data_IF_029521901755
#
_entry.id   IF_029521901755
#
_cell.length_a   1.000
_cell.length_b   1.000
_cell.length_c   1.000
_cell.angle_alpha   90.00
_cell.angle_beta   90.00
_cell.angle_gamma   90.00
#
_symmetry.space_group_name_H-M   'P 1'
#
loop_
_entity.id
_entity.type
_entity.pdbx_description
1 polymer ?
#
# COMPACT_ATOMS: atom_id res chain seq x y z
N UNK A 1 -6.51 26.66 6.56
CA UNK A 1 -5.21 25.91 7.39
C UNK A 1 -4.55 24.47 6.56
N UNK A 2 -3.08 24.44 5.99
CA UNK A 2 -3.20 23.33 6.33
C UNK A 2 -3.41 22.13 7.18
N UNK A 3 -3.72 20.55 6.85
CA UNK A 3 -3.99 19.59 8.13
C UNK A 3 -2.55 19.83 9.01
N UNK A 4 -1.87 19.86 8.89
CA UNK A 4 -0.18 19.79 9.72
C UNK A 4 -0.71 20.55 10.58
N UNK A 5 -1.35 21.90 10.41
CA UNK A 5 -1.24 22.66 11.16
C UNK A 5 -2.38 22.49 12.52
N UNK A 6 -3.30 21.39 12.25
CA UNK A 6 -4.55 20.47 13.32
C UNK A 6 -3.93 19.31 14.15
N UNK A 7 -2.56 18.57 13.94
CA UNK A 7 -2.55 17.83 14.30
C UNK A 7 -0.91 17.44 14.55
N UNK A 8 -0.89 16.46 15.56
CA UNK A 8 -0.11 16.40 16.35
C UNK A 8 1.13 14.95 15.48
N UNK A 9 2.13 14.61 16.30
CA UNK A 9 2.63 13.43 15.83
C UNK A 9 2.48 12.13 16.97
N UNK A 10 2.04 10.62 16.64
CA UNK A 10 2.15 9.59 17.52
C UNK A 10 3.49 8.92 16.73
N UNK A 11 4.19 8.40 17.92
CA UNK A 11 5.17 7.24 17.24
C UNK A 11 4.98 5.90 16.64
N UNK A 12 5.15 5.32 15.67
CA UNK A 12 4.91 3.84 15.56
C UNK A 12 5.45 2.84 16.79
N UNK A 13 4.55 2.03 17.26
CA UNK A 13 4.55 1.03 19.03
C UNK A 13 4.27 1.95 19.70
N UNK A 14 3.69 3.36 19.73
CA UNK A 14 3.07 3.81 21.00
C UNK A 14 1.35 3.42 20.76
N UNK A 15 0.71 3.61 21.54
CA UNK A 15 -0.58 3.36 21.99
C UNK A 15 -1.53 4.72 21.05
N UNK A 16 -2.61 4.75 20.38
CA UNK A 16 -2.96 5.60 19.44
C UNK A 16 -4.85 5.53 20.78
N UNK A 17 -4.85 6.92 20.98
CA UNK A 17 -6.13 6.99 22.42
C UNK A 17 -6.75 6.73 20.89
N UNK A 18 -8.20 6.49 21.83
CA UNK A 18 -9.67 6.40 21.84
C UNK A 18 -9.99 8.25 21.45
N UNK A 19 -11.06 7.92 20.58
CA UNK A 19 -11.00 9.26 19.55
C UNK A 19 -10.20 10.06 18.66
N UNK A 20 -9.04 9.03 18.20
CA UNK A 20 -8.28 9.69 17.50
C UNK A 20 -8.89 9.42 15.59
N UNK A 21 -8.99 10.63 15.00
CA UNK A 21 -9.24 10.31 13.84
C UNK A 21 -7.65 9.06 12.97
N UNK A 22 -8.28 7.93 12.18
CA UNK A 22 -6.93 7.49 11.81
C UNK A 22 -7.57 7.51 9.98
N UNK A 23 -6.46 7.51 9.67
CA UNK A 23 -6.08 7.22 8.28
C UNK A 23 -5.94 5.70 7.62
N UNK A 24 -6.77 4.71 7.28
CA UNK A 24 -6.14 3.82 7.01
C UNK A 24 -5.83 3.00 6.25
N UNK A 25 -5.22 2.34 5.62
CA UNK A 25 -5.20 1.27 4.50
C UNK A 25 -5.71 0.06 4.89
N UNK A 26 -6.92 -0.20 3.86
CA UNK A 26 -7.26 -1.65 3.87
C UNK A 26 -7.06 -2.48 2.98
N UNK A 27 -6.88 -3.76 3.01
CA UNK A 27 -6.96 -4.75 2.08
C UNK A 27 -7.52 -5.07 1.59
N UNK A 28 -9.09 -4.75 1.33
CA UNK A 28 -10.06 -4.13 0.17
C UNK A 28 -9.63 -2.95 -0.72
N UNK A 29 -8.52 -2.46 -0.85
CA UNK A 29 -8.20 -1.28 -1.11
C UNK A 29 -9.29 -0.36 -0.98
N UNK A 30 -9.61 0.27 0.03
CA UNK A 30 -10.33 1.15 0.19
C UNK A 30 -9.34 1.96 1.60
N UNK A 31 -9.18 3.27 1.56
CA UNK A 31 -9.16 4.38 2.30
C UNK A 31 -9.59 4.45 3.04
N UNK A 32 -9.99 4.05 4.27
CA UNK A 32 -10.92 4.00 6.09
C UNK A 32 -10.65 5.29 6.54
N UNK A 33 -11.42 6.45 6.78
CA UNK A 33 -11.35 7.10 7.85
C UNK A 33 -12.26 7.17 8.54
N UNK A 34 -11.54 6.77 10.40
CA UNK A 34 -12.66 6.24 11.19
C UNK A 34 -11.88 7.17 12.43
N UNK A 35 -13.01 7.76 13.35
CA UNK A 35 -12.35 7.75 14.61
C UNK A 35 -12.19 6.38 15.89
N UNK A 36 -11.42 6.38 15.94
CA UNK A 36 -11.07 4.71 17.03
C UNK A 36 -12.24 5.25 18.32
N UNK A 37 -12.88 3.95 18.32
CA UNK A 37 -14.08 3.88 19.86
C UNK A 37 -12.73 3.30 21.26
N UNK A 38 -11.67 2.86 21.12
CA UNK A 38 -10.55 2.29 22.01
C UNK A 38 -9.41 2.20 21.10
N UNK A 39 -8.62 2.37 22.52
CA UNK A 39 -7.32 2.44 22.48
C UNK A 39 -6.13 1.33 21.59
N UNK A 40 -5.66 1.61 20.24
CA UNK A 40 -5.38 1.02 19.21
C UNK A 40 -3.45 0.50 19.09
N UNK A 41 -3.12 0.05 19.32
CA UNK A 41 -1.45 -0.30 18.66
C UNK A 41 -1.38 0.11 17.46
N UNK A 42 -0.38 0.82 17.77
CA UNK A 42 0.44 1.51 16.41
C UNK A 42 0.67 0.77 15.44
N UNK A 43 0.44 0.15 14.70
CA UNK A 43 0.94 -1.32 13.96
C UNK A 43 2.00 -0.53 12.56
N UNK A 44 2.19 0.63 11.94
CA UNK A 44 2.39 1.25 11.07
C UNK A 44 1.37 1.68 9.95
N UNK A 45 0.23 0.64 9.77
CA UNK A 45 -0.58 0.77 9.18
C UNK A 45 -1.57 1.37 8.75
N UNK A 46 -2.13 2.28 9.76
CA UNK A 46 -2.99 4.11 10.21
C UNK A 46 -2.07 4.95 10.19
N UNK A 47 -2.70 6.13 9.80
CA UNK A 47 -1.95 7.41 10.07
C UNK A 47 -2.92 8.02 11.16
N UNK A 48 -2.35 8.02 12.16
CA UNK A 48 -3.16 8.88 13.15
C UNK A 48 -2.80 10.00 13.00
N UNK A 49 -4.10 11.01 13.16
CA UNK A 49 -4.30 12.39 13.37
C UNK A 49 -4.71 12.73 14.61
N UNK A 50 -3.81 12.69 15.69
CA UNK A 50 -4.09 12.96 17.20
C UNK A 50 -4.01 14.73 16.98
N UNK A 51 -5.28 15.50 17.50
CA UNK A 51 -5.36 17.09 17.69
C UNK A 51 -4.56 17.85 18.82
N UNK A 52 -3.70 19.06 18.08
CA UNK A 52 -3.21 19.42 18.49
C UNK A 52 -4.16 20.95 19.23
N UNK A 53 -3.33 21.75 20.23
CA UNK A 53 -3.91 22.47 21.18
C UNK A 53 -4.48 23.37 20.05
N UNK A 54 -3.62 24.09 18.58
CA UNK A 54 -4.16 24.78 18.23
C UNK A 54 -5.85 24.93 17.42
N UNK A 55 -6.13 22.95 17.30
CA UNK A 55 -7.31 22.58 16.98
C UNK A 55 -8.29 22.62 17.70
N UNK A 56 -7.74 22.40 19.10
CA UNK A 56 -9.00 22.39 20.61
C UNK A 56 -8.75 24.04 20.60
N UNK A 57 -8.76 24.82 20.55
CA UNK A 57 -8.44 26.55 20.31
C UNK A 57 -9.45 27.28 19.29
N UNK A 58 -9.61 26.54 18.34
CA UNK A 58 -10.39 27.06 17.38
C UNK A 58 -11.50 25.80 17.17
N UNK A 59 -11.67 24.92 18.01
CA UNK A 59 -13.22 23.89 18.44
C UNK A 59 -13.36 23.15 17.12
N UNK A 60 -12.24 22.83 16.48
CA UNK A 60 -11.75 21.64 15.18
C UNK A 60 -12.02 20.06 16.54
N UNK A 61 -12.53 19.39 15.90
CA UNK A 61 -12.79 17.91 16.52
C UNK A 61 -12.46 16.67 15.65
N UNK A 62 -12.31 15.74 16.19
CA UNK A 62 -12.09 14.69 15.31
C UNK A 62 -12.72 14.00 13.61
N UNK A 63 -14.09 14.32 14.59
CA UNK A 63 -15.47 14.15 13.82
C UNK A 63 -15.76 15.35 12.79
N UNK A 64 -15.15 16.78 13.25
CA UNK A 64 -15.07 17.60 12.22
C UNK A 64 -14.33 16.85 11.21
N UNK A 65 -13.13 16.50 11.21
CA UNK A 65 -11.84 16.07 10.51
C UNK A 65 -12.57 14.92 9.31
N UNK A 66 -13.16 14.01 10.49
CA UNK A 66 -13.70 12.52 9.43
C UNK A 66 -14.64 13.74 8.69
N UNK A 67 -15.58 14.35 8.75
CA UNK A 67 -17.05 14.56 7.92
C UNK A 67 -16.28 15.52 6.78
N UNK A 68 -14.88 16.30 6.82
CA UNK A 68 -14.46 17.01 5.86
C UNK A 68 -13.79 15.95 4.92
N UNK A 69 -13.09 15.34 5.30
CA UNK A 69 -12.40 14.42 4.86
C UNK A 69 -13.28 13.61 3.68
N UNK A 70 -14.35 13.41 4.19
CA UNK A 70 -15.21 12.69 3.47
C UNK A 70 -16.28 13.19 2.64
N UNK A 71 -15.83 14.76 2.63
CA UNK A 71 -16.65 15.19 1.39
C UNK A 71 -15.90 14.87 0.16
N UNK A 72 -16.97 14.51 -0.74
CA UNK A 72 -16.50 14.00 -2.24
C UNK A 72 -15.27 14.29 -2.97
N UNK A 73 -15.25 15.54 -2.86
CA UNK A 73 -14.16 16.31 -3.48
C UNK A 73 -12.90 15.86 -2.97
N UNK A 74 -12.55 16.21 -1.40
CA UNK A 74 -11.77 16.01 -0.89
C UNK A 74 -10.98 14.28 -0.41
N UNK A 75 -12.61 13.68 -0.54
CA UNK A 75 -12.23 11.61 -0.65
C UNK A 75 -11.83 11.64 -1.80
N UNK A 76 -12.23 11.78 -2.88
CA UNK A 76 -11.97 12.19 -4.44
C UNK A 76 -10.60 12.28 -4.94
N UNK A 77 -9.84 13.43 -3.93
CA UNK A 77 -8.67 13.57 -4.03
C UNK A 77 -7.65 12.94 -3.66
N UNK A 78 -8.09 12.51 -2.40
CA UNK A 78 -7.25 11.54 -1.15
C UNK A 78 -6.94 10.04 -1.82
N UNK A 79 -8.14 9.40 -2.49
CA UNK A 79 -7.85 8.20 -3.63
C UNK A 79 -7.52 8.62 -4.65
N UNK A 80 -7.29 9.47 -5.66
CA UNK A 80 -6.46 9.72 -7.00
C UNK A 80 -5.22 10.10 -6.32
N UNK A 81 -4.33 10.46 -5.13
CA UNK A 81 -3.50 10.51 -4.61
C UNK A 81 -2.35 8.79 -3.66
N UNK A 82 -3.14 8.15 -3.92
CA UNK A 82 -3.18 7.15 -2.74
C UNK A 82 -2.24 6.13 -3.87
N UNK A 83 -1.34 5.66 -3.15
CA UNK A 83 -0.51 4.65 -3.65
C UNK A 83 -1.00 2.87 -2.99
N UNK A 84 -0.13 2.26 -3.58
CA UNK A 84 -0.35 0.99 -3.38
C UNK A 84 -1.50 0.08 -4.26
N UNK A 85 -0.69 -1.18 -4.18
CA UNK A 85 -0.94 -2.42 -4.70
C UNK A 85 -2.48 -3.04 -4.13
N UNK A 86 -2.44 -3.45 -3.02
CA UNK A 86 -3.47 -3.95 -2.10
C UNK A 86 -3.88 -3.19 -0.90
N UNK A 87 -2.83 -1.91 -0.13
CA UNK A 87 -3.24 -1.41 0.70
C UNK A 87 -3.32 0.12 0.22
N UNK A 88 -4.48 0.67 0.00
CA UNK A 88 -4.02 1.87 -0.20
C UNK A 88 -4.06 2.83 0.71
N UNK A 89 -2.66 3.37 0.10
CA UNK A 89 -2.04 4.68 0.98
C UNK A 89 -1.84 5.84 1.00
N UNK A 90 -2.49 7.04 1.77
CA UNK A 90 -2.23 8.22 1.27
C UNK A 90 -0.84 8.90 1.47
N UNK A 91 -0.15 8.85 0.90
CA UNK A 91 1.50 9.73 1.46
C UNK A 91 1.23 10.45 2.61
N UNK A 92 1.61 10.87 3.36
CA UNK A 92 1.45 11.12 4.83
C UNK A 92 1.69 12.95 4.52
N UNK A 93 2.55 13.37 3.69
CA UNK A 93 2.78 15.19 2.97
C UNK A 93 1.83 15.29 2.39
N UNK A 94 1.18 14.60 1.80
CA UNK A 94 0.04 15.23 0.75
C UNK A 94 -1.04 15.59 1.85
N UNK A 95 -1.42 14.34 3.05
CA UNK A 95 -2.29 14.50 3.69
C UNK A 95 -2.44 15.46 4.90
N UNK A 96 -0.85 15.54 5.21
CA UNK A 96 -0.76 16.90 6.00
C UNK A 96 -0.89 18.03 5.17
N UNK A 97 -0.84 18.36 4.05
CA UNK A 97 -1.22 19.32 3.11
C UNK A 97 -2.57 20.01 2.72
N UNK A 98 -3.51 19.06 3.41
CA UNK A 98 -4.85 19.17 2.65
C UNK A 98 -5.05 20.21 3.44
N UNK A 99 -5.70 21.93 2.51
CA UNK A 99 -6.30 22.52 3.12
C UNK A 99 -7.75 22.47 3.81
N UNK A 100 -7.74 22.90 5.17
CA UNK A 100 -8.17 22.58 6.13
C UNK A 100 -9.56 23.80 6.52
N UNK A 101 -10.52 24.12 6.42
CA UNK A 101 -11.53 25.16 6.37
C UNK A 101 -11.31 25.34 8.03
N UNK A 102 -11.07 26.58 8.81
CA UNK A 102 -11.78 26.82 10.22
C UNK A 102 -13.39 26.43 10.56
N UNK A 103 -14.01 25.91 11.19
CA UNK A 103 -15.24 25.62 11.64
C UNK A 103 -16.10 27.24 12.15
N UNK A 104 -17.21 27.74 11.20
CA UNK A 104 -17.72 28.75 11.49
C UNK A 104 -19.04 28.77 12.42
N UNK A 105 -18.96 27.69 12.52
CA UNK A 105 -20.37 27.21 13.45
C UNK A 105 -19.92 25.79 14.39
N UNK A 106 -20.23 26.10 15.40
CA UNK A 106 -21.08 24.69 16.23
C UNK A 106 -22.17 23.88 16.00
N UNK A 107 -22.12 22.70 15.30
CA UNK A 107 -23.30 21.96 14.96
C UNK A 107 -22.27 20.51 15.56
N UNK A 108 -23.19 19.63 16.54
CA UNK A 108 -23.25 18.34 16.62
C UNK A 108 -23.44 17.80 15.09
N UNK A 109 -22.13 16.78 14.80
CA UNK A 109 -22.07 16.46 13.94
C UNK A 109 -22.43 14.79 13.91
N UNK A 110 -23.33 14.05 14.06
CA UNK A 110 -23.76 12.51 14.26
C UNK A 110 -22.10 12.20 13.70
N UNK A 111 -22.52 10.81 14.83
CA UNK A 111 -21.24 10.29 14.39
C UNK A 111 -20.99 9.29 13.40
N UNK A 112 -20.27 10.23 12.51
CA UNK A 112 -20.04 10.21 11.15
C UNK A 112 -19.12 8.08 11.09
N UNK A 113 -20.37 7.64 10.78
CA UNK A 113 -20.09 6.21 10.02
C UNK A 113 -18.49 6.26 9.44
N UNK A 114 -17.84 5.22 9.82
CA UNK A 114 -16.32 4.93 8.81
C UNK A 114 -16.78 5.42 7.58
N UNK A 115 -15.94 6.08 7.18
CA UNK A 115 -16.13 6.62 5.28
C UNK A 115 -14.95 5.54 4.78
N UNK A 116 -15.25 5.22 3.65
CA UNK A 116 -15.06 3.88 2.98
C UNK A 116 -14.74 4.29 1.42
N UNK A 117 -14.02 5.46 0.58
CA UNK A 117 -14.05 5.48 -0.61
C UNK A 117 -13.07 4.06 -1.32
N UNK A 118 -13.54 4.07 -2.41
CA UNK A 118 -13.12 3.16 -2.99
C UNK A 118 -12.10 3.54 -4.11
N UNK A 119 -11.14 2.44 -4.35
CA UNK A 119 -10.99 2.85 -6.27
C UNK A 119 -11.02 1.82 -6.85
N UNK A 120 -12.49 1.52 -7.12
CA UNK A 120 -13.25 0.50 -7.68
C UNK A 120 -12.49 -0.24 -8.90
N UNK A 121 -12.76 -1.43 -9.16
CA UNK A 121 -12.65 -2.22 -10.22
C UNK A 121 -11.14 -2.32 -10.58
N UNK A 122 -10.82 -3.14 -9.38
CA UNK A 122 -8.80 -4.00 -9.89
C UNK A 122 -8.89 -5.34 -9.85
N UNK A 123 -8.93 -6.45 -10.37
CA UNK A 123 -8.78 -7.51 -10.48
C UNK A 123 -7.14 -8.10 -9.67
N UNK A 124 -6.31 -6.85 -9.97
CA UNK A 124 -5.46 -8.09 -9.65
C UNK A 124 -5.02 -7.03 -7.89
N UNK A 125 -5.56 -6.83 -7.80
CA UNK A 125 -5.34 -6.73 -6.03
C UNK A 125 -5.48 -7.90 -5.42
N UNK A 126 -7.69 -8.60 -5.89
CA UNK A 126 -7.66 -9.61 -5.15
C UNK A 126 -6.69 -10.98 -5.53
N UNK A 127 -6.21 -11.20 -6.76
CA UNK A 127 -5.03 -12.19 -7.15
C UNK A 127 -4.01 -11.85 -6.35
N UNK A 128 -3.19 -10.28 -6.11
CA UNK A 128 -1.98 -10.18 -5.59
C UNK A 128 -2.44 -10.52 -3.66
N UNK A 129 -3.86 -10.19 -3.40
CA UNK A 129 -3.98 -10.97 -2.16
C UNK A 129 -4.07 -12.34 -1.81
N UNK A 130 -4.27 -12.89 -2.85
CA UNK A 130 -4.50 -14.87 -2.80
C UNK A 130 -3.08 -15.10 -2.43
N UNK A 131 -2.38 -15.13 -3.61
CA UNK A 131 -0.82 -15.06 -3.85
C UNK A 131 -0.04 -14.90 -2.54
N UNK A 132 -0.28 -13.52 -1.95
CA UNK A 132 0.17 -13.41 -0.79
C UNK A 132 -0.19 -14.27 0.36
N UNK A 133 -1.48 -14.36 0.10
CA UNK A 133 -1.83 -15.18 1.33
C UNK A 133 -1.02 -16.72 1.52
N UNK A 134 -1.41 -17.06 0.32
CA UNK A 134 -0.41 -18.35 0.04
C UNK A 134 0.84 -18.74 0.51
N UNK A 135 1.40 -17.22 -0.08
CA UNK A 135 3.48 -17.33 0.16
C UNK A 135 3.21 -16.98 1.87
N UNK A 136 2.27 -16.23 2.67
CA UNK A 136 2.39 -16.56 4.12
C UNK A 136 2.47 -17.97 4.52
N UNK A 137 1.71 -18.59 3.43
CA UNK A 137 1.01 -20.23 4.41
C UNK A 137 2.05 -21.03 4.16
N UNK A 138 2.84 -20.70 2.76
CA UNK A 138 3.98 -21.74 2.58
C UNK A 138 5.58 -21.49 3.39
N UNK A 139 5.64 -19.97 3.68
CA UNK A 139 6.35 -19.55 4.54
C UNK A 139 6.52 -20.15 6.01
N UNK A 140 5.26 -20.22 6.75
CA UNK A 140 5.05 -20.67 7.55
C UNK A 140 5.60 -22.17 7.83
N UNK A 141 5.00 -23.04 6.99
CA UNK A 141 5.09 -24.41 6.56
C UNK A 141 6.76 -24.57 6.23
N UNK A 142 7.80 -24.08 5.97
CA UNK A 142 9.05 -24.09 5.41
C UNK A 142 9.00 -24.49 4.42
N UNK A 143 7.91 -23.81 3.66
CA UNK A 143 8.29 -24.02 2.08
C UNK A 143 8.47 -23.46 0.81
N UNK A 144 9.86 -23.19 1.61
CA UNK A 144 10.37 -21.78 0.99
C UNK A 144 10.45 -21.90 -0.92
N UNK A 145 11.06 -22.99 -1.42
CA UNK A 145 10.59 -23.01 -3.37
C UNK A 145 9.82 -22.34 -3.58
N UNK A 146 8.33 -22.87 -2.61
CA UNK A 146 6.64 -22.61 -3.23
C UNK A 146 6.68 -20.71 -2.82
N UNK A 147 7.05 -20.34 -1.53
CA UNK A 147 7.09 -19.28 -1.20
C UNK A 147 7.87 -18.45 -2.44
N UNK A 148 9.20 -18.99 -2.75
CA UNK A 148 9.91 -17.99 -3.62
C UNK A 148 9.21 -17.98 -5.28
N UNK A 149 8.49 -18.72 -5.84
CA UNK A 149 7.35 -18.77 -6.87
C UNK A 149 6.40 -17.80 -6.72
N UNK A 150 5.60 -18.14 -5.50
CA UNK A 150 4.65 -17.09 -5.21
C UNK A 150 5.22 -15.68 -4.71
N UNK A 151 6.30 -14.86 -4.57
CA UNK A 151 6.44 -14.07 -4.28
C UNK A 151 7.13 -13.31 -5.81
N UNK A 152 7.65 -14.27 -6.80
CA UNK A 152 8.04 -13.90 -7.86
C UNK A 152 6.76 -13.85 -8.68
N UNK A 153 5.65 -14.75 -8.44
CA UNK A 153 4.20 -14.15 -9.40
C UNK A 153 3.69 -12.97 -8.93
N UNK A 154 3.51 -12.88 -7.58
CA UNK A 154 3.09 -11.27 -6.71
C UNK A 154 3.79 -10.61 -7.57
N UNK A 155 5.13 -10.40 -7.95
CA UNK A 155 5.91 -9.01 -8.29
C UNK A 155 5.37 -8.68 -9.97
N UNK A 156 4.81 -10.22 -10.46
CA UNK A 156 4.47 -10.03 -12.53
C UNK A 156 3.08 -9.39 -12.11
N UNK A 157 2.38 -10.09 -10.98
CA UNK A 157 1.06 -9.02 -11.20
C UNK A 157 1.08 -7.48 -10.72
N UNK A 158 2.04 -6.87 -9.80
CA UNK A 158 2.34 -6.11 -9.32
C UNK A 158 2.66 -5.09 -10.57
N UNK A 159 3.65 -5.53 -11.20
CA UNK A 159 4.83 -4.81 -12.55
C UNK A 159 4.01 -4.86 -13.91
N UNK A 160 3.07 -5.86 -14.03
CA UNK A 160 1.90 -5.85 -15.18
C UNK A 160 1.00 -4.89 -14.80
N UNK A 161 0.42 -4.50 -13.64
CA UNK A 161 -0.78 -3.47 -12.81
C UNK A 161 0.07 -2.17 -13.05
N UNK A 162 1.24 -2.14 -12.92
CA UNK A 162 1.97 -0.52 -12.90
C UNK A 162 2.80 -0.38 -14.16
N UNK A 163 2.16 -1.31 -15.14
CA UNK A 163 2.63 -0.72 -16.41
C UNK A 163 1.27 -0.16 -17.14
N UNK A 164 0.34 -0.93 -16.88
CA UNK A 164 -1.18 -0.51 -17.29
C UNK A 164 -1.60 0.63 -16.92
N UNK A 165 -1.42 0.97 -15.40
CA UNK A 165 -0.97 2.59 -14.25
C UNK A 165 -0.58 3.55 -15.10
N UNK A 166 0.57 3.45 -16.10
CA UNK A 166 1.41 3.89 -16.47
C UNK A 166 1.21 4.02 -17.97
N UNK A 167 -0.04 3.76 -18.63
CA UNK A 167 -0.65 3.92 -19.63
C UNK A 167 -0.47 2.91 -21.14
N UNK A 168 0.64 1.80 -20.58
CA UNK A 168 1.26 0.62 -21.39
C UNK A 168 -0.23 0.31 -22.21
N UNK A 169 -0.22 -0.23 -23.13
CA UNK A 169 -2.01 -0.54 -23.91
C UNK A 169 -2.19 -1.86 -23.23
N UNK A 170 -2.94 -2.73 -22.79
CA UNK A 170 -3.06 -4.18 -22.55
C UNK A 170 -3.03 -5.02 -23.43
N UNK A 171 -3.56 -4.64 -24.78
CA UNK A 171 -3.08 -4.96 -25.85
C UNK A 171 -1.61 -5.99 -26.25
N UNK A 172 -0.47 -5.10 -25.92
CA UNK A 172 0.70 -4.90 -26.27
C UNK A 172 1.51 -6.02 -24.96
N UNK A 173 0.61 -6.27 -23.80
CA UNK A 173 1.15 -6.60 -22.89
C UNK A 173 0.79 -8.38 -23.22
N UNK A 174 -0.73 -8.43 -23.30
CA UNK A 174 -1.08 -9.72 -23.88
C UNK A 174 -1.05 -10.62 -24.88
N UNK A 175 -0.60 -10.01 -25.92
CA UNK A 175 0.05 -10.54 -27.62
C UNK A 175 1.56 -11.09 -26.94
N UNK A 176 2.37 -10.05 -25.65
CA UNK A 176 3.64 -10.52 -26.21
C UNK A 176 3.57 -12.00 -25.11
N UNK A 177 4.45 -13.25 -26.19
CA UNK A 177 4.32 -14.50 -25.76
C UNK A 177 5.57 -14.62 -25.05
N UNK A 178 6.26 -14.03 -24.96
CA UNK A 178 7.50 -13.58 -23.95
C UNK A 178 7.25 -12.64 -22.45
N UNK A 179 6.05 -12.21 -22.21
CA UNK A 179 6.13 -11.62 -21.50
C UNK A 179 6.13 -12.10 -19.46
N UNK A 180 7.10 -11.95 -19.12
CA UNK A 180 7.32 -12.66 -17.81
C UNK A 180 8.01 -12.15 -17.11
N UNK A 181 8.70 -12.36 -16.24
CA UNK A 181 9.37 -11.33 -14.93
C UNK A 181 10.45 -10.24 -15.20
N UNK A 182 11.28 -11.05 -15.97
CA UNK A 182 12.56 -10.63 -17.03
C UNK A 182 11.85 -9.13 -17.60
N UNK A 183 11.03 -9.67 -18.44
CA UNK A 183 10.52 -8.51 -19.51
C UNK A 183 10.34 -7.43 -18.93
N UNK A 184 8.60 -7.87 -18.22
CA UNK A 184 8.46 -7.03 -17.13
C UNK A 184 9.22 -5.84 -16.57
N UNK A 185 10.18 -6.17 -16.02
CA UNK A 185 11.46 -5.13 -15.56
C UNK A 185 12.46 -4.25 -16.82
N UNK A 186 12.28 -5.12 -17.88
CA UNK A 186 12.83 -4.18 -18.62
C UNK A 186 11.95 -3.37 -19.63
N UNK A 187 10.64 -3.30 -19.07
CA UNK A 187 9.32 -2.54 -19.17
C UNK A 187 9.69 -1.16 -17.99
N UNK A 188 9.57 -1.68 -17.13
CA UNK A 188 10.25 -0.59 -16.05
C UNK A 188 11.22 0.26 -16.21
N UNK A 189 12.48 -0.41 -16.98
CA UNK A 189 13.97 0.47 -17.14
C UNK A 189 13.37 1.08 -18.47
N UNK A 190 12.61 0.56 -19.60
CA UNK A 190 13.11 1.40 -20.91
C UNK A 190 11.55 2.46 -20.11
N UNK A 191 10.67 2.66 -19.57
CA UNK A 191 9.85 3.65 -19.18
C UNK A 191 10.44 4.83 -18.16
N UNK A 192 11.38 4.18 -17.76
CA UNK A 192 12.07 4.91 -16.82
C UNK A 192 11.13 5.16 -15.02
N UNK A 193 10.22 3.81 -14.97
CA UNK A 193 9.87 4.00 -13.82
C UNK A 193 10.37 3.58 -12.58
N UNK A 194 11.65 3.08 -12.86
CA UNK A 194 12.67 2.52 -11.51
C UNK A 194 13.18 3.74 -11.07
N UNK A 195 12.93 5.28 -12.12
CA UNK A 195 13.59 6.34 -11.32
C UNK A 195 13.00 7.21 -10.25
N UNK A 196 11.47 6.17 -9.95
CA UNK A 196 10.79 7.01 -9.20
C UNK A 196 11.64 6.83 -7.48
N UNK A 197 11.73 7.74 -5.68
CA UNK A 197 12.65 7.73 -5.31
C UNK A 197 11.80 6.48 -4.72
N UNK A 198 12.79 5.72 -4.35
CA UNK A 198 12.98 4.63 -3.57
C UNK A 198 12.30 2.84 -4.30
N UNK A 199 11.85 3.20 -5.58
CA UNK A 199 11.84 2.08 -6.13
C UNK A 199 12.74 0.85 -5.71
N UNK A 200 12.42 -0.48 -5.56
CA UNK A 200 12.46 -1.45 -5.20
C UNK A 200 13.52 -2.20 -6.43
N UNK A 201 14.03 -1.67 -6.80
CA UNK A 201 14.53 -2.52 -8.54
C UNK A 201 15.63 -3.46 -8.46
N UNK A 202 16.75 -3.33 -7.49
CA UNK A 202 18.01 -4.07 -7.03
C UNK A 202 17.09 -5.50 -6.22
N UNK A 203 16.00 -5.31 -5.13
CA UNK A 203 15.07 -6.29 -4.68
C UNK A 203 14.38 -7.02 -5.48
N UNK A 204 13.86 -6.56 -6.82
CA UNK A 204 13.01 -6.89 -7.83
C UNK A 204 14.01 -8.08 -8.59
N UNK A 205 14.91 -7.76 -8.87
CA UNK A 205 16.09 -8.12 -9.50
C UNK A 205 16.78 -9.63 -9.27
N UNK A 206 16.50 -9.31 -7.97
CA UNK A 206 17.08 -10.59 -6.72
C UNK A 206 16.03 -11.57 -6.78
N UNK A 207 14.49 -10.92 -6.30
CA UNK A 207 14.21 -12.06 -5.93
C UNK A 207 13.81 -12.72 -7.71
N UNK A 208 13.72 -12.20 -9.18
CA UNK A 208 13.61 -12.67 -9.96
C UNK A 208 15.15 -13.84 -10.20
N UNK A 209 16.16 -13.73 -9.54
CA UNK A 209 16.95 -14.53 -9.25
C UNK A 209 16.56 -15.64 -9.04
N UNK A 210 16.55 -15.67 -7.94
CA UNK A 210 15.86 -16.61 -6.86
C UNK A 210 14.86 -17.41 -7.15
N UNK A 211 13.73 -16.74 -7.53
CA UNK A 211 12.71 -17.48 -8.68
C UNK A 211 12.86 -18.18 -9.40
N UNK A 212 13.98 -18.16 -10.63
CA UNK A 212 14.56 -18.26 -11.60
C UNK A 212 15.02 -20.03 -11.05
N UNK A 213 15.66 -19.68 -9.74
CA UNK A 213 16.63 -21.02 -9.47
C UNK A 213 15.55 -21.55 -9.07
N UNK A 214 14.56 -21.15 -7.89
CA UNK A 214 13.29 -22.29 -7.77
C UNK A 214 12.53 -23.07 -8.84
N UNK A 215 12.88 -22.57 -10.12
CA UNK A 215 11.80 -22.65 -11.10
C UNK A 215 12.48 -23.58 -12.44
N UNK A 216 13.77 -23.48 -13.07
CA UNK A 216 14.30 -23.66 -14.13
C UNK A 216 14.85 -24.62 -13.95
N UNK A 217 14.32 -26.15 -14.88
CA UNK A 217 15.07 -27.30 -14.30
C UNK A 217 16.49 -27.41 -14.91
N UNK A 218 17.20 -26.83 -15.38
CA UNK A 218 18.40 -26.95 -15.51
C UNK A 218 19.10 -26.05 -14.56
N UNK A 219 18.87 -25.33 -13.71
CA UNK A 219 19.03 -24.69 -12.34
C UNK A 219 18.92 -25.76 -11.53
N UNK A 220 17.93 -26.60 -11.27
CA UNK A 220 18.07 -27.58 -10.42
C UNK A 220 18.20 -28.82 -10.23
N UNK A 221 18.52 -29.23 -11.52
CA UNK A 221 19.37 -30.67 -11.60
C UNK A 221 20.85 -30.21 -11.53
N UNK A 222 21.53 -29.07 -11.72
CA UNK A 222 23.10 -29.17 -12.35
C UNK A 222 23.66 -28.32 -10.78
N UNK A 223 22.73 -27.75 -10.66
CA UNK A 223 23.32 -26.81 -9.09
C UNK A 223 21.80 -26.91 -7.69
N UNK A 224 21.96 -28.12 -7.26
CA UNK A 224 21.13 -28.02 -6.39
C UNK A 224 20.80 -27.40 -5.26
N UNK A 225 20.52 -26.34 -5.03
CA UNK A 225 20.26 -25.22 -4.23
C UNK A 225 18.87 -25.24 -2.96
N UNK A 226 19.89 -25.57 -1.22
CA UNK A 226 19.17 -25.12 -0.39
C UNK A 226 18.77 -24.03 -0.63
N UNK A 227 16.96 -23.75 -0.54
CA UNK A 227 16.06 -22.42 -0.42
C UNK A 227 16.27 -22.21 1.08
N UNK A 228 16.44 -21.22 1.69
CA UNK A 228 16.33 -20.50 2.81
C UNK A 228 15.25 -19.65 3.16
N UNK A 229 14.49 -19.19 4.30
CA UNK A 229 13.98 -17.96 4.45
C UNK A 229 14.95 -16.87 4.00
N UNK A 230 16.77 -16.38 4.32
CA UNK A 230 17.26 -15.06 3.68
C UNK A 230 16.82 -15.03 2.67
N UNK A 231 16.54 -16.01 1.55
CA UNK A 231 16.54 -15.97 0.36
C UNK A 231 14.98 -15.21 -0.55
N UNK A 232 13.84 -15.24 0.86
CA UNK A 232 13.04 -14.18 0.84
C UNK A 232 12.86 -12.80 1.38
N UNK A 233 14.02 -12.13 1.98
CA UNK A 233 13.89 -11.27 2.64
C UNK A 233 14.22 -9.83 1.43
N UNK A 234 14.69 -9.98 0.11
CA UNK A 234 14.50 -9.05 -0.78
C UNK A 234 12.81 -8.90 -1.29
N UNK A 235 11.76 -9.44 -0.64
CA UNK A 235 10.71 -9.74 -1.20
C UNK A 235 10.10 -8.55 0.01
N UNK A 236 10.63 -8.14 1.18
CA UNK A 236 9.91 -7.22 1.74
C UNK A 236 9.92 -5.96 1.69
N UNK A 237 10.93 -5.36 1.10
CA UNK A 237 11.21 -4.10 0.57
C UNK A 237 10.21 -3.70 -0.49
N UNK A 238 9.45 -4.95 -1.12
CA UNK A 238 8.95 -4.97 -2.31
C UNK A 238 7.66 -4.53 -1.85
N UNK A 239 7.20 -5.71 -0.85
CA UNK A 239 5.87 -5.39 -0.46
C UNK A 239 5.47 -4.14 0.45
N UNK A 240 6.73 -3.18 1.05
CA UNK A 240 6.31 -2.16 1.63
C UNK A 240 5.97 -1.31 0.51
N UNK A 241 7.06 -1.06 -0.53
CA UNK A 241 6.64 -0.13 -1.95
C UNK A 241 5.53 -0.40 -1.91
N UNK A 242 5.09 -1.39 -2.94
CA UNK A 242 3.52 -1.37 -3.46
C UNK A 242 2.72 -1.74 -2.59
N UNK A 243 2.72 -1.77 -1.27
CA UNK A 243 1.42 -1.52 -0.16
C UNK A 243 1.13 -3.06 0.15
N UNK A 244 1.74 -3.98 -0.01
CA UNK A 244 1.26 -5.44 0.37
C UNK A 244 1.34 -5.27 2.04
#
# INVERSE_FOLDING_TARGET
MPLSAFVGSIRSNETIPSGTLVVMASGDRRLRLKVLDHDTPHKGFSQPLPLNEFAVAHKVTAHYLLWYLSQELVAGYLVQNATGAVFLRVPRKLLLEIPVPLPTRVRKISSAIEYSPVKTNNEFSRLIAELNNDYLLNVKNARFRTALILAGATCEVILYQLLIEQGVKPSLLKDDRGLGFNKLLDYVRVLRLDAAPGFPMSQLVELQRHRNHAVHASLLVNKPQTLSLSDLECFNPIVKYFGL
#
